data_IF_133307967309
#
_entry.id   IF_133307967309
#
_cell.length_a   1.000
_cell.length_b   1.000
_cell.length_c   1.000
_cell.angle_alpha   90.00
_cell.angle_beta   90.00
_cell.angle_gamma   90.00
#
_symmetry.space_group_name_H-M   'P 1'
#
loop_
_entity.id
_entity.type
_entity.pdbx_description
1 polymer ?
#
# COMPACT_ATOMS: atom_id res chain seq x y z
N UNK A 1 -13.14 -12.23 6.38
CA UNK A 1 -12.45 -12.14 4.93
C UNK A 1 -11.86 -11.28 4.91
N UNK A 2 -10.47 -10.97 4.72
CA UNK A 2 -10.08 -10.07 3.15
C UNK A 2 -10.35 -9.87 2.41
N UNK A 3 -10.83 -8.81 1.65
CA UNK A 3 -11.09 -8.67 -0.06
C UNK A 3 -10.08 -9.68 -0.48
N UNK A 4 -10.42 -10.04 -0.94
CA UNK A 4 -9.52 -10.77 -3.12
C UNK A 4 -8.47 -9.54 -2.91
N UNK A 5 -9.06 -8.49 -2.97
CA UNK A 5 -8.18 -7.11 -3.69
C UNK A 5 -7.30 -6.91 -2.76
N UNK A 6 -7.72 -7.06 -1.61
CA UNK A 6 -6.70 -6.26 0.22
C UNK A 6 -5.15 -7.55 -0.15
N UNK A 7 -5.61 -8.82 -0.39
CA UNK A 7 -4.97 -9.56 -0.25
C UNK A 7 -3.76 -9.28 -1.90
N UNK A 8 -4.33 -9.23 -2.79
CA UNK A 8 -3.29 -9.08 -3.91
C UNK A 8 -2.33 -7.62 -3.72
N UNK A 9 -3.48 -6.52 -2.82
CA UNK A 9 -2.53 -5.59 -2.75
C UNK A 9 -1.16 -5.28 -2.09
N UNK A 10 -1.56 -6.58 -1.06
CA UNK A 10 -0.66 -7.20 -0.07
C UNK A 10 0.80 -7.33 -0.35
N UNK A 11 0.47 -8.82 -1.61
CA UNK A 11 1.34 -9.21 -2.10
C UNK A 11 1.94 -8.22 -3.30
N UNK A 12 1.61 -7.12 -3.62
CA UNK A 12 2.44 -6.38 -4.40
C UNK A 12 3.22 -5.56 -3.28
N UNK A 13 3.00 -4.69 -1.96
CA UNK A 13 3.60 -4.22 -1.20
C UNK A 13 4.64 -4.91 -0.75
N UNK A 14 4.74 -6.36 -0.57
CA UNK A 14 5.52 -7.14 -0.37
C UNK A 14 6.77 -7.38 -1.56
N UNK A 15 6.54 -6.72 -3.06
CA UNK A 15 7.36 -6.92 -3.86
C UNK A 15 8.28 -5.96 -3.67
N UNK A 16 7.80 -4.70 -3.17
CA UNK A 16 8.74 -3.32 -2.86
C UNK A 16 10.29 -3.23 -2.05
N UNK A 17 11.29 -3.65 -3.55
CA UNK A 17 12.83 -3.62 -2.71
C UNK A 17 12.92 -3.10 -1.33
N UNK A 18 13.85 -3.03 -0.71
CA UNK A 18 14.85 -2.32 0.31
C UNK A 18 15.36 -0.97 -0.14
N UNK A 19 15.34 -0.22 0.51
CA UNK A 19 15.61 1.40 -0.50
C UNK A 19 14.46 1.97 -1.66
N UNK A 20 13.82 0.78 -1.72
CA UNK A 20 12.86 1.57 -2.43
C UNK A 20 11.29 2.17 -2.03
N UNK A 21 10.73 3.14 -2.78
CA UNK A 21 9.01 3.15 -2.73
C UNK A 21 8.30 2.75 -3.70
N UNK A 22 7.27 3.16 -3.58
CA UNK A 22 6.13 2.47 -4.62
C UNK A 22 4.81 3.97 -4.24
N UNK A 23 4.45 4.70 -4.94
CA UNK A 23 3.04 5.40 -4.81
C UNK A 23 1.50 4.42 -4.92
N UNK A 24 0.94 5.08 -3.92
CA UNK A 24 -0.96 4.52 -3.79
C UNK A 24 -1.02 4.30 -4.95
N UNK A 25 -0.76 5.03 -6.29
CA UNK A 25 -1.17 5.06 -7.50
C UNK A 25 -0.75 3.94 -8.26
N UNK A 26 0.96 4.01 -7.91
CA UNK A 26 1.67 2.64 -8.77
C UNK A 26 0.87 1.03 -8.26
N UNK A 27 0.74 1.34 -7.18
CA UNK A 27 0.33 -0.32 -6.65
C UNK A 27 -1.09 -0.42 -6.91
N UNK A 28 -1.92 0.50 -7.37
CA UNK A 28 -3.36 0.81 -7.74
C UNK A 28 -3.32 -0.03 -9.28
N UNK A 29 -2.42 0.72 -10.26
CA UNK A 29 -2.29 0.71 -11.23
C UNK A 29 -1.83 -0.76 -11.80
N UNK A 30 -0.93 -1.61 -10.88
CA UNK A 30 -0.30 -2.71 -10.95
C UNK A 30 -1.49 -3.88 -10.34
N UNK A 31 -1.96 -3.72 -9.71
CA UNK A 31 -3.14 -4.60 -8.85
C UNK A 31 -4.31 -4.42 -9.97
N UNK A 32 -4.20 -3.27 -10.23
CA UNK A 32 -5.79 -3.15 -11.52
C UNK A 32 -7.40 -3.66 -10.71
N UNK A 33 -7.90 -2.40 -11.03
CA UNK A 33 -9.49 -2.68 -10.18
C UNK A 33 -9.54 -2.45 -8.66
N UNK A 34 -8.39 -1.49 -8.36
CA UNK A 34 -8.82 -0.67 -7.00
C UNK A 34 -8.13 0.51 -7.57
N UNK A 35 -8.44 1.39 -6.41
CA UNK A 35 -8.15 2.93 -6.25
C UNK A 35 -6.68 3.18 -5.39
N UNK A 36 -5.94 4.01 -5.65
CA UNK A 36 -5.11 4.58 -4.75
C UNK A 36 -5.52 4.69 -3.48
N UNK A 37 -6.76 5.13 -3.34
CA UNK A 37 -7.12 5.17 -1.70
C UNK A 37 -7.66 3.69 -1.36
N UNK A 38 -8.12 2.81 -1.60
CA UNK A 38 -8.29 1.78 -1.67
C UNK A 38 -7.02 1.23 -1.11
N UNK A 39 -5.66 1.56 -1.87
CA UNK A 39 -4.38 0.56 -1.36
C UNK A 39 -4.10 1.61 -0.01
N UNK A 40 -4.08 2.52 -0.01
CA UNK A 40 -4.34 3.43 1.46
C UNK A 40 -5.03 2.68 2.74
N UNK A 41 -6.44 2.03 2.35
CA UNK A 41 -6.92 1.80 3.38
C UNK A 41 -6.15 -0.08 3.65
N UNK A 42 -6.08 -0.51 2.75
CA UNK A 42 -5.40 -1.94 2.24
C UNK A 42 -4.35 -1.97 3.67
N UNK A 43 -3.29 -1.18 3.01
CA UNK A 43 -2.02 -0.59 4.00
C UNK A 43 -2.56 -0.13 5.95
N UNK A 44 -3.30 0.77 5.32
CA UNK A 44 -3.72 0.73 7.33
C UNK A 44 -4.01 -0.18 7.38
N UNK A 45 -4.48 -1.51 7.33
CA UNK A 45 -5.21 -2.53 7.84
C UNK A 45 -4.47 -3.38 8.49
N UNK A 46 -2.58 -3.22 7.67
CA UNK A 46 -1.64 -3.98 8.15
C UNK A 46 -1.48 -4.18 9.61
N UNK A 47 -1.24 -5.16 10.56
CA UNK A 47 -0.94 -4.86 11.20
C UNK A 47 0.72 -4.44 11.66
N UNK A 48 1.06 -3.98 13.02
CA UNK A 48 2.36 -3.25 12.74
C UNK A 48 3.27 -4.45 13.28
N UNK A 49 3.05 -5.84 13.84
CA UNK A 49 3.82 -6.65 13.82
C UNK A 49 3.56 -7.39 12.31
N UNK A 50 3.41 -7.52 11.05
CA UNK A 50 3.10 -7.85 9.91
C UNK A 50 4.72 -7.45 9.36
N UNK A 51 5.11 -8.94 8.56
CA UNK A 51 6.22 -8.54 7.58
C UNK A 51 5.87 -7.62 6.66
N UNK A 52 5.12 -7.57 6.33
CA UNK A 52 5.06 -6.54 5.07
C UNK A 52 5.16 -5.30 4.86
N UNK A 53 5.90 -4.69 4.08
CA UNK A 53 6.64 -3.63 4.16
C UNK A 53 5.49 -2.15 4.31
N UNK A 54 4.63 -2.02 4.77
CA UNK A 54 3.95 -1.01 4.42
C UNK A 54 4.12 0.61 4.25
N UNK A 55 5.48 0.62 5.11
CA UNK A 55 5.96 2.08 5.15
C UNK A 55 6.62 2.49 4.22
N UNK A 56 6.33 1.71 2.96
CA UNK A 56 7.60 2.24 1.55
C UNK A 56 6.20 2.48 0.91
N UNK A 57 4.78 2.27 1.26
CA UNK A 57 3.63 3.28 0.86
C UNK A 57 3.85 4.64 0.68
N UNK A 58 4.06 5.30 -0.40
CA UNK A 58 4.17 6.55 -0.21
C UNK A 58 3.05 7.87 -1.00
N UNK A 59 3.29 8.78 -0.78
CA UNK A 59 1.78 9.64 -1.42
C UNK A 59 2.39 10.01 -2.58
N UNK A 60 1.76 10.71 -4.07
CA UNK A 60 2.09 11.00 -4.90
C UNK A 60 2.93 11.79 -5.12
N UNK A 61 3.04 13.16 -4.14
CA UNK A 61 4.29 13.67 -3.94
C UNK A 61 5.71 13.45 -3.20
N UNK A 62 6.20 11.83 -3.24
CA UNK A 62 7.08 11.51 -2.84
C UNK A 62 7.24 11.05 -1.38
N UNK A 63 6.10 12.04 -0.64
CA UNK A 63 6.12 11.99 0.83
C UNK A 63 5.42 11.17 1.62
N UNK A 64 5.41 10.54 3.30
CA UNK A 64 4.74 10.50 4.13
C UNK A 64 3.40 10.87 3.80
N UNK A 65 2.06 10.38 3.88
CA UNK A 65 0.58 10.82 4.22
C UNK A 65 0.49 10.93 5.54
N UNK A 66 0.36 12.12 5.85
CA UNK A 66 -0.12 12.24 7.18
C UNK A 66 -1.53 12.70 7.39
N UNK A 67 -2.32 12.09 8.22
CA UNK A 67 -3.75 11.67 8.84
C UNK A 67 -3.69 12.73 9.42
N UNK A 68 -4.65 13.88 9.34
CA UNK A 68 -5.06 14.89 10.14
C UNK A 68 -5.82 14.48 11.15
N UNK A 69 -5.57 14.47 12.14
CA UNK A 69 -6.28 13.68 12.97
C UNK A 69 -7.79 14.25 13.37
#
# INVERSE_FOLDING_TARGET
MKSPIYQQIHEIIRLIPVGKVATYGQIADIVGGCTARMVGYAASAIPFDSDIPWQRVINFQGGISTRSG
#
